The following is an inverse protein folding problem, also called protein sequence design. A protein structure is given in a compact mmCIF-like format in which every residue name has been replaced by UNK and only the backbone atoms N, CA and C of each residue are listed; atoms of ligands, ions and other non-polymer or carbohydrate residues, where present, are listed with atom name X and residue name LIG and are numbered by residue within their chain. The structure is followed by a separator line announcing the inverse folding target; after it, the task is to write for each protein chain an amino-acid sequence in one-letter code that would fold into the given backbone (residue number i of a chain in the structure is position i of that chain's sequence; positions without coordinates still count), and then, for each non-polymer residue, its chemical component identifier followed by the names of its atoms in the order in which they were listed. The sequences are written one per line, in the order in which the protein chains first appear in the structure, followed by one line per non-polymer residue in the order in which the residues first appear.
data_IF_242078431987
#
_entry.id   IF_242078431987
#
_cell.length_a   1.000
_cell.length_b   1.000
_cell.length_c   1.000
_cell.angle_alpha   90.00
_cell.angle_beta   90.00
_cell.angle_gamma   90.00
#
_symmetry.space_group_name_H-M   'P 1'
#
loop_
_entity.id
_entity.type
_entity.pdbx_description
1 polymer ?
#
# COMPACT_ATOMS: atom_id res chain seq x y z
N UNK A 1 1.69 14.71 -22.66
CA UNK A 1 0.09 14.51 -21.52
C UNK A 1 -0.01 16.33 -20.20
N UNK A 2 -1.08 16.62 -20.65
CA UNK A 2 -1.66 17.25 -19.65
C UNK A 2 -1.31 17.23 -18.38
N UNK A 3 -0.42 18.63 -17.76
CA UNK A 3 0.48 18.43 -16.56
C UNK A 3 -1.31 19.23 -15.07
N UNK A 4 -1.83 18.75 -15.26
CA UNK A 4 -3.17 18.52 -14.36
C UNK A 4 -2.81 18.30 -12.70
N UNK A 5 -2.07 19.29 -11.92
CA UNK A 5 -2.24 19.27 -10.26
C UNK A 5 -3.54 19.25 -9.69
N UNK A 6 -3.88 18.25 -9.15
CA UNK A 6 -5.12 18.13 -8.46
C UNK A 6 -4.78 17.73 -7.01
N UNK A 7 -5.80 18.71 -5.77
CA UNK A 7 -5.25 17.95 -4.43
C UNK A 7 -6.54 16.61 -4.44
N UNK A 8 -5.69 15.59 -4.20
CA UNK A 8 -6.41 14.20 -4.00
C UNK A 8 -5.77 13.53 -2.79
N UNK A 9 -6.54 12.56 -2.80
CA UNK A 9 -5.52 11.38 -1.22
C UNK A 9 -4.86 10.46 -1.70
N UNK A 10 -3.56 10.60 -0.97
CA UNK A 10 -2.85 9.68 -1.19
C UNK A 10 -3.23 8.58 0.28
N UNK A 11 -3.21 6.84 -0.40
CA UNK A 11 -3.39 6.15 0.30
C UNK A 11 -2.13 5.23 0.19
N UNK A 12 -1.43 4.97 1.30
CA UNK A 12 -0.32 3.95 1.60
C UNK A 12 -0.34 3.25 2.58
N UNK A 13 0.23 2.20 2.62
CA UNK A 13 0.21 0.36 4.01
C UNK A 13 1.46 0.34 3.98
N UNK A 14 1.85 -0.09 5.02
CA UNK A 14 2.99 -0.66 5.55
C UNK A 14 2.67 -1.45 6.77
N UNK A 15 3.67 -2.50 6.12
CA UNK A 15 3.76 -3.52 7.45
C UNK A 15 4.99 -3.55 8.63
N UNK A 16 4.52 -3.55 9.80
CA UNK A 16 5.71 -3.20 10.19
C UNK A 16 5.78 -4.64 11.36
N UNK A 17 6.92 -4.82 11.28
CA UNK A 17 7.96 -6.57 12.12
C UNK A 17 7.76 -6.22 13.67
N UNK A 18 7.71 -7.49 14.32
CA UNK A 18 7.81 -7.00 15.44
C UNK A 18 9.31 -6.10 15.92
N UNK A 19 10.26 -6.40 15.54
CA UNK A 19 11.73 -6.21 15.55
C UNK A 19 11.22 -4.36 14.93
N UNK A 20 10.00 -3.89 15.07
CA UNK A 20 9.64 -2.48 14.12
C UNK A 20 10.29 -2.11 12.86
N UNK A 21 10.99 -2.94 12.30
CA UNK A 21 11.51 -3.23 10.99
C UNK A 21 9.97 -2.65 9.51
N UNK A 22 10.25 -2.60 8.59
CA UNK A 22 9.25 -2.10 7.48
C UNK A 22 9.49 -3.33 6.73
N UNK A 23 8.91 -4.84 7.45
CA UNK A 23 8.65 -5.56 6.25
C UNK A 23 8.02 -5.57 4.45
N UNK A 24 7.17 -4.81 4.70
CA UNK A 24 6.57 -4.48 2.97
C UNK A 24 5.99 -3.15 3.42
N UNK A 25 6.10 -2.61 1.97
CA UNK A 25 5.47 -0.98 1.80
C UNK A 25 5.08 -0.57 0.44
N UNK A 26 3.82 -0.40 0.51
CA UNK A 26 3.57 0.48 -0.54
C UNK A 26 2.62 1.63 -0.70
N UNK A 27 3.09 2.35 -1.69
CA UNK A 27 2.16 3.65 -1.68
C UNK A 27 1.41 3.69 -2.93
N UNK A 28 0.14 4.95 -2.96
CA UNK A 28 -1.04 5.46 -3.75
C UNK A 28 -1.80 4.03 -3.95
N UNK A 29 -1.82 3.78 -2.71
CA UNK A 29 -2.77 2.13 -3.02
C UNK A 29 -4.31 2.45 -3.75
N UNK A 30 -5.32 1.71 -3.92
CA UNK A 30 -6.56 1.62 -4.42
C UNK A 30 -7.10 0.73 -2.46
N UNK A 31 -8.31 1.14 -2.47
CA UNK A 31 -9.36 0.48 -1.55
C UNK A 31 -9.40 -0.99 -1.81
N UNK A 32 -9.73 -1.05 -3.37
CA UNK A 32 -10.39 -2.26 -3.91
C UNK A 32 -9.55 -3.19 -4.32
N UNK A 33 -9.52 -4.60 -3.39
CA UNK A 33 -8.31 -6.06 -3.46
C UNK A 33 -7.21 -5.63 -2.62
N UNK A 34 -6.90 -4.69 -2.28
CA UNK A 34 -5.75 -3.98 -1.35
C UNK A 34 -5.43 -5.26 -0.51
N UNK A 35 -6.64 -5.56 0.25
CA UNK A 35 -6.53 -6.58 1.46
C UNK A 35 -5.69 -8.22 1.03
N UNK A 36 -6.70 -8.11 -0.57
CA UNK A 36 -6.35 -9.75 -0.76
C UNK A 36 -5.32 -10.07 -1.22
N UNK A 37 -4.66 -8.91 -1.87
CA UNK A 37 -3.16 -8.23 -2.76
C UNK A 37 -2.14 -8.55 -1.42
N UNK A 38 -2.17 -7.65 -0.66
CA UNK A 38 -1.31 -7.73 0.83
C UNK A 38 -1.42 -9.00 1.30
N UNK A 39 -2.23 -9.66 1.49
CA UNK A 39 -2.03 -11.09 1.95
C UNK A 39 -1.48 -12.15 1.21
N UNK A 40 -1.96 -11.88 -0.14
CA UNK A 40 -0.57 -12.60 -1.09
C UNK A 40 0.70 -12.33 -1.20
N UNK A 41 0.89 -11.04 -0.87
CA UNK A 41 2.34 -10.73 -1.05
C UNK A 41 2.95 -11.09 -0.08
N UNK A 42 2.20 -11.11 1.19
CA UNK A 42 3.00 -11.56 2.55
C UNK A 42 2.62 -12.75 2.70
N UNK A 43 2.18 -13.95 2.04
CA UNK A 43 2.27 -15.31 1.64
C UNK A 43 1.61 -16.02 3.05
N UNK A 44 0.61 -15.24 3.11
CA UNK A 44 -0.35 -14.89 4.69
C UNK A 44 -1.67 -15.86 4.10
N UNK A 45 -1.89 -16.76 3.05
CA UNK A 45 -3.41 -16.78 2.11
C UNK A 45 -3.09 -18.50 2.75
#
# INVERSE_FOLDING_TARGET
MYGNTYMGTLRSTFVIGPDGSLKWVKYKVSPKGHVEELLSDLGVN
#
